data_IF_548874226216
#
_entry.id   IF_548874226216
#
_cell.length_a   1.000
_cell.length_b   1.000
_cell.length_c   1.000
_cell.angle_alpha   90.00
_cell.angle_beta   90.00
_cell.angle_gamma   90.00
#
_symmetry.space_group_name_H-M   'P 1'
#
loop_
_entity.id
_entity.type
_entity.pdbx_description
1 polymer ?
#
# COMPACT_ATOMS: atom_id res chain seq x y z
N UNK A 1 -7.01 -14.99 9.68
CA UNK A 1 -8.32 -13.91 9.59
C UNK A 1 -8.37 -13.15 11.09
N UNK A 2 -8.26 -12.76 12.00
CA UNK A 2 -8.80 -12.10 12.58
C UNK A 2 -9.54 -11.17 13.09
N UNK A 3 -10.59 -10.91 14.31
CA UNK A 3 -11.86 -10.22 14.50
C UNK A 3 -11.16 -9.05 14.62
N UNK A 4 -10.94 -8.45 14.21
CA UNK A 4 -10.32 -6.45 14.27
C UNK A 4 -10.96 -5.93 13.00
N UNK A 5 -11.54 -4.76 13.55
CA UNK A 5 -12.41 -4.02 12.54
C UNK A 5 -11.58 -3.11 11.88
N UNK A 6 -11.94 -3.06 10.57
CA UNK A 6 -11.03 -2.29 9.61
C UNK A 6 -10.58 -0.36 10.30
N UNK A 7 -12.09 -0.15 11.07
CA UNK A 7 -11.77 1.47 10.92
C UNK A 7 -10.52 1.15 12.65
N UNK A 8 -10.03 0.48 13.22
CA UNK A 8 -9.33 0.45 14.48
C UNK A 8 -7.83 0.60 13.28
N UNK A 9 -7.55 0.72 12.14
CA UNK A 9 -6.31 1.00 11.53
C UNK A 9 -6.26 2.59 11.24
N UNK A 10 -7.39 3.03 11.28
CA UNK A 10 -7.37 4.96 11.18
C UNK A 10 -6.26 5.58 12.12
N UNK A 11 -5.48 6.49 11.51
CA UNK A 11 -4.68 7.25 12.30
C UNK A 11 -5.05 7.65 13.64
N UNK A 12 -4.05 8.04 14.74
CA UNK A 12 -4.01 7.83 15.86
C UNK A 12 -4.77 9.08 16.57
N UNK A 13 -5.02 10.20 15.38
CA UNK A 13 -5.76 11.35 15.88
C UNK A 13 -7.26 11.48 15.12
N UNK A 14 -6.93 10.01 14.81
CA UNK A 14 -8.59 10.19 14.21
C UNK A 14 -9.50 9.46 14.59
N UNK A 15 -11.09 9.58 14.81
CA UNK A 15 -12.14 8.73 15.86
C UNK A 15 -12.50 7.29 14.74
N UNK A 16 -11.74 6.37 15.32
CA UNK A 16 -11.84 5.13 15.36
C UNK A 16 -13.51 4.58 15.39
N UNK A 17 -14.05 4.81 14.23
CA UNK A 17 -15.62 4.23 14.27
C UNK A 17 -16.24 3.80 12.63
N UNK A 18 -16.68 3.02 12.62
CA UNK A 18 -16.94 2.75 10.83
C UNK A 18 -18.06 3.92 10.12
N UNK A 19 -18.34 4.97 11.14
CA UNK A 19 -19.11 6.13 10.73
C UNK A 19 -17.90 6.78 10.06
N UNK A 20 -17.26 7.37 10.57
CA UNK A 20 -15.76 8.36 10.14
C UNK A 20 -15.34 7.75 9.01
N UNK A 21 -15.13 6.57 9.37
CA UNK A 21 -14.09 5.43 8.30
C UNK A 21 -14.74 5.42 7.15
N UNK A 22 -15.67 5.11 6.85
CA UNK A 22 -16.68 5.20 5.55
C UNK A 22 -17.37 6.48 4.89
N UNK A 23 -17.51 7.26 6.17
CA UNK A 23 -17.70 8.63 5.82
C UNK A 23 -16.87 9.28 5.10
N UNK A 24 -15.53 9.23 5.71
CA UNK A 24 -14.24 9.74 5.02
C UNK A 24 -13.59 9.06 3.76
N UNK A 25 -13.96 8.17 3.23
CA UNK A 25 -13.87 7.04 2.51
C UNK A 25 -15.24 7.29 0.91
N UNK A 26 -16.09 6.99 1.20
CA UNK A 26 -17.19 6.87 0.24
C UNK A 26 -18.23 7.84 0.52
N UNK A 27 -18.56 8.83 1.64
CA UNK A 27 -19.21 10.05 1.92
C UNK A 27 -20.47 10.16 1.40
N UNK A 28 -21.22 10.94 0.98
CA UNK A 28 -22.51 10.75 0.42
C UNK A 28 -23.03 9.45 -0.30
N UNK A 29 -21.89 8.62 -1.03
CA UNK A 29 -22.14 7.37 -1.39
C UNK A 29 -22.55 5.91 -0.60
N UNK A 30 -21.65 6.22 0.42
CA UNK A 30 -22.41 5.22 1.38
C UNK A 30 -23.35 4.81 2.08
N UNK A 31 -24.46 6.21 2.28
CA UNK A 31 -25.32 6.47 2.65
C UNK A 31 -26.66 6.53 1.89
N UNK A 32 -26.68 6.53 0.43
CA UNK A 32 -27.06 6.39 -0.27
C UNK A 32 -27.34 4.37 -0.71
N UNK A 33 -26.06 4.02 -0.87
CA UNK A 33 -26.43 2.92 -1.07
C UNK A 33 -26.85 1.56 -0.19
N UNK A 34 -26.36 2.43 1.63
CA UNK A 34 -26.92 1.40 2.64
C UNK A 34 -28.54 1.72 3.15
N UNK A 35 -28.90 2.93 2.57
CA UNK A 35 -30.26 3.55 3.19
C UNK A 35 -31.19 4.12 2.44
N UNK A 36 -30.66 4.90 1.22
CA UNK A 36 -31.99 5.36 -0.07
C UNK A 36 -32.43 4.45 -1.01
N UNK A 37 -31.63 3.32 -1.16
CA UNK A 37 -31.84 2.98 -2.71
C UNK A 37 -33.03 2.06 -2.22
N UNK A 38 -33.51 1.60 -1.12
CA UNK A 38 -34.63 0.25 -0.88
C UNK A 38 -35.45 0.80 -1.58
N UNK A 39 -36.22 1.60 -1.11
CA UNK A 39 -37.81 2.19 -1.67
C UNK A 39 -37.30 1.68 -3.63
N UNK A 40 -36.51 2.10 -4.56
CA UNK A 40 -36.29 2.16 -5.88
C UNK A 40 -36.11 0.90 -6.11
N UNK A 41 -36.10 -0.18 -5.56
CA UNK A 41 -35.11 -1.22 -6.12
C UNK A 41 -36.59 -2.59 -5.96
N UNK A 42 -36.85 -3.45 -7.52
CA UNK A 42 -37.48 -4.42 -7.15
C UNK A 42 -36.65 -5.33 -6.30
N UNK A 43 -37.54 -6.69 -6.03
CA UNK A 43 -37.53 -7.74 -5.19
C UNK A 43 -36.27 -8.49 -5.98
N UNK A 44 -35.85 -8.90 -7.36
CA UNK A 44 -35.16 -9.59 -7.57
C UNK A 44 -33.88 -8.34 -7.85
N UNK A 45 -33.68 -7.42 -7.58
CA UNK A 45 -32.36 -6.46 -7.46
C UNK A 45 -32.24 -6.45 -5.72
N UNK A 46 -33.11 -6.26 -5.12
CA UNK A 46 -33.03 -6.43 -3.37
C UNK A 46 -32.26 -7.77 -3.28
N UNK A 47 -32.58 -8.91 -3.72
CA UNK A 47 -32.21 -10.54 -3.49
C UNK A 47 -30.97 -10.69 -3.78
N UNK A 48 -30.32 -9.94 -5.10
CA UNK A 48 -29.36 -9.51 -5.72
C UNK A 48 -27.76 -8.77 -4.59
N UNK A 49 -28.75 -7.86 -3.92
CA UNK A 49 -27.65 -6.77 -3.45
C UNK A 49 -27.24 -7.36 -1.87
N UNK A 50 -28.28 -7.66 -1.40
CA UNK A 50 -28.18 -7.93 -0.09
C UNK A 50 -26.92 -9.32 0.01
N UNK A 51 -26.77 -10.12 -0.54
CA UNK A 51 -25.45 -11.05 -0.36
C UNK A 51 -24.54 -10.09 -0.41
N UNK A 52 -24.41 -9.19 -1.03
CA UNK A 52 -23.17 -8.29 -1.06
C UNK A 52 -22.84 -7.43 -0.14
N UNK A 53 -23.77 -6.91 0.88
CA UNK A 53 -23.61 -6.37 2.19
C UNK A 53 -23.81 -7.23 2.90
N UNK A 54 -23.42 -8.50 3.35
CA UNK A 54 -23.42 -8.98 3.89
C UNK A 54 -21.90 -9.39 3.59
N UNK A 55 -21.14 -9.71 2.47
CA UNK A 55 -19.59 -9.72 2.32
C UNK A 55 -19.13 -8.32 3.43
N UNK A 56 -20.16 -7.08 2.68
CA UNK A 56 -19.12 -5.72 3.20
C UNK A 56 -19.20 -5.82 4.72
N UNK A 57 -20.06 -5.91 5.16
CA UNK A 57 -20.21 -6.12 6.67
C UNK A 57 -18.76 -7.16 7.35
N UNK A 58 -18.81 -8.29 7.01
CA UNK A 58 -18.09 -9.44 7.15
C UNK A 58 -16.69 -9.18 6.89
N UNK A 59 -16.56 -8.67 5.62
CA UNK A 59 -15.24 -7.24 5.33
C UNK A 59 -14.58 -6.43 6.04
N UNK A 60 -15.73 -5.44 6.84
CA UNK A 60 -15.23 -4.32 7.35
C UNK A 60 -14.98 -5.35 9.36
N UNK A 61 -15.57 -6.15 9.69
CA UNK A 61 -15.49 -6.43 10.87
C UNK A 61 -14.21 -7.49 11.13
N UNK A 62 -13.59 -8.29 10.16
CA UNK A 62 -12.70 -9.75 10.10
C UNK A 62 -11.27 -9.11 9.22
N UNK A 63 -10.73 -8.63 9.44
CA UNK A 63 -8.81 -8.57 9.08
C UNK A 63 -8.74 -9.73 8.42
N UNK A 64 -8.02 -9.59 7.48
CA UNK A 64 -7.98 -10.67 6.35
C UNK A 64 -5.78 -10.72 6.34
N UNK A 65 -5.68 -9.97 6.39
CA UNK A 65 -4.15 -9.54 6.07
C UNK A 65 -2.80 -8.35 7.12
N UNK A 66 -2.60 -8.48 7.69
CA UNK A 66 -1.56 -7.07 8.46
C UNK A 66 -2.02 -5.98 8.00
N UNK A 67 -2.32 -5.42 6.56
CA UNK A 67 -2.96 -4.21 6.76
C UNK A 67 -4.36 -4.44 6.40
N UNK A 68 -5.46 -3.56 7.54
CA UNK A 68 -6.95 -3.23 7.27
C UNK A 68 -7.00 -2.47 5.37
N UNK A 69 -6.12 -2.37 4.79
CA UNK A 69 -6.53 -1.94 3.25
C UNK A 69 -6.83 -2.91 2.47
N UNK A 70 -5.88 -3.88 3.19
CA UNK A 70 -6.49 -5.22 1.99
C UNK A 70 -7.32 -5.79 2.20
N UNK A 71 -8.56 -5.79 3.50
CA UNK A 71 -9.76 -5.82 3.07
C UNK A 71 -10.76 -5.74 1.74
N UNK A 72 -10.19 -4.09 1.32
CA UNK A 72 -10.39 -3.65 -0.17
C UNK A 72 -10.59 -4.69 -1.48
N UNK A 73 -9.54 -5.80 -0.99
CA UNK A 73 -9.88 -6.87 -2.27
C UNK A 73 -10.48 -7.99 -2.26
N UNK A 74 -11.16 -7.68 -0.71
CA UNK A 74 -13.18 -8.07 -0.97
C UNK A 74 -14.05 -7.10 -1.32
N UNK A 75 -14.15 -6.46 -0.72
CA UNK A 75 -15.14 -5.22 -0.82
C UNK A 75 -15.36 -4.35 -1.99
N UNK A 76 -14.03 -4.36 -2.81
CA UNK A 76 -14.56 -3.75 -4.40
C UNK A 76 -14.78 -5.20 -5.36
N UNK A 77 -14.55 -5.74 -5.12
CA UNK A 77 -15.24 -6.98 -6.44
C UNK A 77 -16.61 -7.56 -5.62
N UNK A 78 -16.72 -7.39 -4.42
CA UNK A 78 -18.07 -8.26 -4.02
C UNK A 78 -18.98 -7.49 -3.69
N UNK A 79 -18.83 -6.02 -2.71
CA UNK A 79 -19.81 -5.18 -2.85
C UNK A 79 -20.20 -3.87 -3.56
N UNK A 80 -18.79 -3.24 -3.91
CA UNK A 80 -18.76 -1.85 -4.15
C UNK A 80 -19.57 -1.84 -6.06
N UNK A 81 -19.33 -2.69 -7.01
CA UNK A 81 -20.22 -2.94 -8.28
C UNK A 81 -21.83 -3.14 -8.21
N UNK A 82 -22.41 -3.80 -7.26
CA UNK A 82 -23.35 -3.93 -6.56
C UNK A 82 -24.10 -2.67 -6.28
N UNK A 83 -23.28 -1.89 -5.49
CA UNK A 83 -23.67 -0.83 -4.59
C UNK A 83 -23.70 0.49 -5.65
N UNK A 84 -22.75 0.41 -6.63
CA UNK A 84 -22.56 1.34 -7.63
C UNK A 84 -24.06 0.99 -9.01
N UNK A 85 -24.18 0.25 -8.99
CA UNK A 85 -25.59 -0.36 -10.10
C UNK A 85 -27.09 -0.06 -8.70
N UNK A 86 -27.41 -0.42 -7.77
CA UNK A 86 -27.99 0.16 -6.60
C UNK A 86 -28.45 1.61 -7.00
N UNK A 87 -27.17 2.47 -6.40
CA UNK A 87 -27.14 3.97 -6.54
C UNK A 87 -27.27 4.45 -7.99
N UNK A 88 -26.78 4.22 -8.88
CA UNK A 88 -27.06 4.62 -10.57
C UNK A 88 -28.74 4.13 -10.54
N UNK A 89 -29.00 3.48 -10.35
CA UNK A 89 -30.81 3.16 -10.46
C UNK A 89 -31.32 4.05 -9.46
N UNK A 90 -31.12 4.13 -8.44
CA UNK A 90 -31.92 5.40 -7.72
C UNK A 90 -31.89 6.67 -8.28
N UNK A 91 -30.49 6.93 -8.60
CA UNK A 91 -30.75 8.40 -9.07
C UNK A 91 -31.27 8.19 -10.69
N UNK A 92 -31.65 7.80 -11.09
CA UNK A 92 -31.96 7.47 -12.50
C UNK A 92 -33.37 7.49 -12.28
N UNK A 93 -34.29 6.93 -11.11
CA UNK A 93 -35.39 6.62 -10.85
C UNK A 93 -35.69 8.37 -10.51
N UNK A 94 -34.76 8.74 -9.53
CA UNK A 94 -35.31 10.25 -8.92
C UNK A 94 -35.28 10.53 -9.96
N UNK A 95 -34.20 10.91 -11.01
CA UNK A 95 -34.12 12.03 -12.42
C UNK A 95 -35.74 11.54 -13.33
N UNK A 96 -36.06 10.33 -13.72
CA UNK A 96 -37.12 10.46 -14.25
C UNK A 96 -38.63 10.25 -13.44
N UNK A 97 -38.72 10.54 -12.02
CA UNK A 97 -40.03 10.98 -11.29
C UNK A 97 -40.03 12.57 -11.71
N UNK A 98 -38.61 13.02 -10.81
CA UNK A 98 -38.71 14.57 -11.05
C UNK A 98 -39.20 15.43 -12.39
N UNK A 99 -38.63 15.15 -13.59
CA UNK A 99 -38.99 15.40 -15.20
C UNK A 99 -40.15 14.74 -15.42
N UNK A 100 -40.43 13.83 -14.85
CA UNK A 100 -42.33 13.09 -15.39
C UNK A 100 -42.87 13.78 -14.96
N UNK A 101 -43.24 13.37 -13.93
CA UNK A 101 -44.27 14.06 -13.00
C UNK A 101 -44.31 15.67 -12.27
N UNK A 102 -43.19 16.43 -12.80
CA UNK A 102 -42.75 17.89 -12.00
C UNK A 102 -43.12 17.97 -10.90
N UNK A 103 -42.46 17.07 -10.21
CA UNK A 103 -43.13 17.21 -8.50
C UNK A 103 -41.58 17.68 -8.33
N UNK A 104 -42.02 19.22 -7.36
CA UNK A 104 -40.90 20.39 -7.05
C UNK A 104 -39.99 19.47 -6.15
N UNK A 105 -40.53 18.66 -5.44
CA UNK A 105 -39.99 17.85 -4.13
C UNK A 105 -38.54 16.94 -4.62
N UNK A 106 -39.08 16.30 -5.71
CA UNK A 106 -38.06 15.53 -6.62
C UNK A 106 -37.01 16.18 -6.74
N UNK A 107 -37.08 17.07 -7.57
CA UNK A 107 -36.63 18.17 -8.60
C UNK A 107 -35.59 18.91 -7.26
N UNK A 108 -35.98 19.14 -6.23
CA UNK A 108 -35.10 19.47 -5.17
C UNK A 108 -34.09 18.24 -4.39
N UNK A 109 -35.16 17.52 -4.27
CA UNK A 109 -34.07 16.30 -3.57
C UNK A 109 -32.82 15.77 -4.76
N UNK A 110 -33.02 16.05 -5.85
CA UNK A 110 -32.33 15.16 -6.71
C UNK A 110 -31.13 16.20 -7.00
N UNK A 111 -31.23 17.67 -7.34
CA UNK A 111 -30.54 18.92 -7.29
C UNK A 111 -29.69 18.26 -5.51
N UNK A 112 -30.07 18.10 -3.97
CA UNK A 112 -29.12 18.63 -3.21
C UNK A 112 -28.68 17.10 -3.09
N UNK A 113 -29.04 15.76 -3.28
CA UNK A 113 -27.92 14.78 -3.45
C UNK A 113 -26.99 14.80 -4.58
N UNK A 114 -27.27 15.27 -6.15
CA UNK A 114 -25.96 15.54 -7.19
C UNK A 114 -25.19 16.57 -6.63
N UNK A 115 -25.75 17.96 -5.66
CA UNK A 115 -24.61 19.04 -5.15
C UNK A 115 -24.03 18.65 -4.00
N UNK A 116 -24.54 17.02 -3.30
CA UNK A 116 -23.41 16.67 -1.96
C UNK A 116 -22.82 15.90 -2.73
N UNK A 117 -23.11 14.83 -3.80
CA UNK A 117 -21.99 14.27 -4.16
C UNK A 117 -20.63 15.19 -5.39
N UNK A 118 -21.29 16.00 -5.57
CA UNK A 118 -20.09 17.10 -6.33
C UNK A 118 -19.25 17.30 -5.50
N UNK A 119 -19.78 18.17 -4.13
CA UNK A 119 -18.94 18.90 -3.09
C UNK A 119 -18.10 18.11 -2.39
N UNK A 120 -18.42 16.69 -2.19
CA UNK A 120 -17.58 15.69 -1.51
C UNK A 120 -16.26 14.94 -2.13
N UNK A 121 -16.96 14.94 -4.00
CA UNK A 121 -15.96 14.65 -4.46
C UNK A 121 -14.55 15.98 -4.21
N UNK A 122 -14.72 17.21 -4.80
CA UNK A 122 -13.97 18.12 -4.66
C UNK A 122 -13.53 18.40 -3.63
N UNK A 123 -14.09 18.32 -2.33
CA UNK A 123 -13.52 17.89 -0.49
C UNK A 123 -12.20 16.67 -0.75
N UNK A 124 -12.73 15.32 -1.57
CA UNK A 124 -12.05 14.42 -1.43
C UNK A 124 -10.65 15.03 -2.35
N UNK A 125 -11.03 15.15 -3.33
CA UNK A 125 -9.42 15.56 -4.02
C UNK A 125 -9.06 16.73 -3.56
N UNK A 126 -9.35 17.59 -3.15
CA UNK A 126 -8.69 18.77 -2.30
C UNK A 126 -7.45 17.45 -1.10
N UNK A 127 -8.24 16.70 -0.26
CA UNK A 127 -7.54 16.32 0.88
C UNK A 127 -6.73 15.14 0.30
N UNK A 128 -7.01 14.91 -0.85
CA UNK A 128 -5.63 14.07 -1.49
C UNK A 128 -4.27 14.83 -1.85
N UNK A 129 -4.68 15.87 -3.28
CA UNK A 129 -3.47 16.80 -2.99
C UNK A 129 -2.95 17.18 -2.23
N UNK A 130 -3.47 17.35 -1.13
CA UNK A 130 -3.09 18.08 0.11
C UNK A 130 -1.68 17.14 0.93
N UNK A 131 -2.34 15.73 0.68
CA UNK A 131 -1.73 14.62 0.89
C UNK A 131 -0.23 14.43 0.64
N UNK A 132 0.85 14.36 0.97
CA UNK A 132 1.92 14.23 0.50
C UNK A 132 2.21 12.41 1.02
N UNK A 133 2.70 11.58 0.11
CA UNK A 133 2.59 10.33 0.21
C UNK A 133 3.84 10.26 -0.38
N UNK A 134 5.24 10.16 0.23
CA UNK A 134 6.25 10.26 -0.11
C UNK A 134 6.95 8.93 0.21
N UNK A 135 7.07 7.79 -1.55
CA UNK A 135 7.55 6.94 -1.44
C UNK A 135 8.91 6.26 -0.72
N UNK A 136 10.01 7.62 -1.20
CA UNK A 136 11.21 7.95 -0.36
C UNK A 136 11.29 8.97 0.60
N UNK A 137 12.00 8.83 1.50
CA UNK A 137 12.44 10.11 2.43
C UNK A 137 13.88 10.88 1.67
N UNK A 138 14.10 11.75 1.97
CA UNK A 138 15.35 12.53 1.06
C UNK A 138 16.21 11.61 1.40
N UNK A 139 16.56 10.76 2.22
CA UNK A 139 17.92 10.27 2.16
C UNK A 139 18.06 9.13 1.40
N UNK A 140 16.99 8.30 1.74
CA UNK A 140 16.65 7.24 0.88
C UNK A 140 16.71 7.88 -0.85
N UNK A 141 15.95 8.94 -1.34
CA UNK A 141 16.11 9.32 -2.70
C UNK A 141 18.10 9.99 -2.72
N UNK A 142 18.27 10.18 -2.44
CA UNK A 142 20.02 10.86 -1.87
C UNK A 142 20.67 9.56 -2.31
N UNK A 143 20.65 8.42 -1.22
CA UNK A 143 21.58 6.89 -1.73
C UNK A 143 21.20 6.92 -2.84
N UNK A 144 19.80 6.20 -3.69
CA UNK A 144 19.48 6.01 -4.90
C UNK A 144 20.46 6.79 -5.80
N UNK A 145 19.82 7.95 -5.90
CA UNK A 145 20.64 9.09 -7.00
C UNK A 145 22.02 8.62 -7.21
N UNK A 146 22.63 8.85 -5.51
CA UNK A 146 24.43 8.26 -5.50
C UNK A 146 25.16 7.67 -6.16
N UNK A 147 24.47 6.19 -5.66
CA UNK A 147 24.47 4.71 -6.19
C UNK A 147 24.38 4.92 -7.60
N UNK A 148 23.68 5.71 -8.02
CA UNK A 148 23.26 5.34 -9.44
C UNK A 148 24.70 6.25 -10.44
N UNK A 149 25.14 7.37 -9.75
CA UNK A 149 26.21 8.05 -10.12
C UNK A 149 27.50 7.85 -9.63
N UNK A 150 27.67 7.24 -9.33
CA UNK A 150 29.27 6.51 -8.59
C UNK A 150 29.33 5.29 -8.51
N UNK A 151 28.98 3.96 -8.82
CA UNK A 151 28.54 2.95 -8.71
C UNK A 151 29.14 2.47 -10.49
N UNK A 152 29.40 1.20 -10.36
CA UNK A 152 29.25 0.65 -11.99
C UNK A 152 27.78 0.17 -12.00
N UNK A 153 27.43 -0.33 -13.36
CA UNK A 153 25.98 -0.85 -13.36
C UNK A 153 26.09 -2.13 -13.34
N UNK A 154 27.08 -2.73 -13.52
CA UNK A 154 27.11 -3.84 -13.18
C UNK A 154 27.48 -4.72 -12.12
N UNK A 155 27.53 -3.50 -11.11
CA UNK A 155 27.54 -3.77 -9.12
C UNK A 155 26.95 -4.14 -8.23
N UNK A 156 27.08 -5.17 -7.68
CA UNK A 156 25.71 -6.10 -7.14
C UNK A 156 26.17 -6.08 -5.57
N UNK A 157 24.72 -5.27 -4.82
CA UNK A 157 24.99 -5.09 -3.31
C UNK A 157 24.37 -6.14 -2.72
N UNK A 158 24.80 -6.38 -1.54
CA UNK A 158 24.21 -7.52 -0.31
C UNK A 158 23.32 -6.35 0.33
N UNK A 159 21.64 -6.59 0.70
CA UNK A 159 21.58 -5.84 0.82
C UNK A 159 20.52 -6.62 1.59
N UNK A 160 19.07 -5.98 2.31
CA UNK A 160 17.62 -6.37 3.08
C UNK A 160 17.09 -6.47 2.04
N UNK A 161 15.77 -7.52 2.31
CA UNK A 161 14.60 -7.65 1.11
C UNK A 161 13.56 -6.61 1.06
N UNK A 162 13.65 -5.42 1.23
CA UNK A 162 13.24 -4.32 1.27
C UNK A 162 11.97 -3.66 -0.30
N UNK A 163 11.12 -3.47 0.05
CA UNK A 163 10.02 -3.97 -1.25
C UNK A 163 10.49 -2.49 -1.81
N UNK A 164 11.08 -1.15 -1.65
CA UNK A 164 11.20 -0.22 -2.35
C UNK A 164 13.04 0.37 -1.66
N UNK A 165 14.15 -0.72 -2.45
CA UNK A 165 15.13 -0.69 -2.35
C UNK A 165 15.70 0.16 -3.12
N UNK A 166 15.82 1.46 -2.78
CA UNK A 166 16.37 2.74 -4.05
C UNK A 166 17.75 2.23 -4.42
N UNK A 167 18.34 1.09 -3.87
CA UNK A 167 19.75 0.33 -4.70
C UNK A 167 19.33 0.12 -5.95
N UNK A 168 18.11 -0.54 -5.82
CA UNK A 168 17.23 -1.60 -7.57
C UNK A 168 16.32 -0.30 -7.71
N UNK A 169 15.82 0.10 -6.88
CA UNK A 169 14.56 0.68 -7.54
C UNK A 169 14.72 2.25 -8.18
N UNK A 170 15.41 2.87 -7.56
CA UNK A 170 16.21 4.36 -8.02
C UNK A 170 18.02 4.23 -9.23
N UNK A 171 18.51 3.34 -8.60
CA UNK A 171 19.74 3.35 -8.71
C UNK A 171 20.32 2.10 -10.24
N UNK A 172 19.32 1.11 -10.36
CA UNK A 172 19.01 0.14 -11.20
C UNK A 172 20.38 -1.01 -10.80
N UNK A 173 20.54 -0.86 -10.01
CA UNK A 173 21.74 -1.92 -9.63
C UNK A 173 21.31 -3.66 -8.81
N UNK A 174 21.97 -4.59 -8.98
CA UNK A 174 21.55 -5.65 -8.58
C UNK A 174 22.11 -6.23 -7.28
N UNK A 175 20.78 -6.50 -6.51
CA UNK A 175 20.66 -6.30 -5.27
C UNK A 175 20.86 -8.41 -5.24
N UNK A 176 21.43 -8.86 -3.88
CA UNK A 176 21.34 -10.38 -3.76
C UNK A 176 19.91 -10.67 -3.49
N UNK A 177 19.22 -9.64 -2.78
CA UNK A 177 17.75 -10.76 -2.92
C UNK A 177 16.77 -9.28 -3.06
N UNK A 178 15.81 -9.31 -3.97
CA UNK A 178 14.69 -8.05 -4.04
C UNK A 178 13.61 -8.57 -2.69
N UNK A 179 12.31 -7.67 -2.80
CA UNK A 179 11.44 -8.21 -2.29
C UNK A 179 11.20 -9.30 -2.04
N UNK A 180 11.06 -10.01 -0.87
CA UNK A 180 10.11 -11.87 -0.83
C UNK A 180 8.90 -11.80 -1.72
N UNK A 181 7.81 -10.68 -1.18
CA UNK A 181 6.77 -11.55 -2.02
C UNK A 181 6.61 -11.27 -3.65
N UNK A 182 7.50 -10.44 -4.23
CA UNK A 182 7.73 -11.06 -5.64
C UNK A 182 8.58 -12.13 -5.86
N UNK A 183 9.73 -12.76 -5.49
CA UNK A 183 10.47 -13.24 -5.85
C UNK A 183 10.17 -15.08 -5.59
N UNK A 184 8.94 -14.72 -4.68
CA UNK A 184 7.82 -15.98 -4.39
C UNK A 184 7.03 -16.02 -5.60
N UNK A 185 6.04 -15.03 -5.91
CA UNK A 185 5.11 -14.58 -6.79
C UNK A 185 5.65 -15.41 -8.32
N UNK A 186 7.12 -15.20 -8.67
CA UNK A 186 7.91 -15.79 -9.83
C UNK A 186 8.60 -17.30 -9.33
N UNK A 187 8.35 -18.17 -8.23
CA UNK A 187 8.56 -19.43 -8.14
C UNK A 187 9.86 -19.99 -8.19
N UNK A 188 11.05 -18.73 -7.88
CA UNK A 188 12.25 -18.77 -7.71
C UNK A 188 12.51 -19.03 -5.81
N UNK A 189 13.42 -19.71 -5.95
CA UNK A 189 13.84 -20.34 -4.86
C UNK A 189 14.43 -19.25 -3.80
N UNK A 190 13.80 -19.29 -2.78
CA UNK A 190 14.27 -18.24 -1.79
C UNK A 190 14.79 -18.45 -0.52
N UNK A 191 14.44 -19.85 0.06
CA UNK A 191 15.05 -20.61 1.05
C UNK A 191 16.43 -20.09 0.70
N UNK A 192 17.02 -20.37 -0.35
CA UNK A 192 18.91 -20.65 -0.52
C UNK A 192 19.40 -19.06 -0.05
N UNK A 193 18.00 -18.59 -0.84
CA UNK A 193 19.08 -16.71 -0.97
C UNK A 193 18.96 -16.09 0.18
N UNK A 194 18.00 -16.43 1.05
CA UNK A 194 17.92 -15.63 2.46
C UNK A 194 18.78 -16.25 3.26
N UNK A 195 19.47 -17.60 3.15
CA UNK A 195 20.24 -18.67 3.96
C UNK A 195 22.05 -17.91 3.51
N UNK A 196 22.44 -17.49 2.23
CA UNK A 196 22.99 -16.89 1.98
C UNK A 196 23.40 -15.40 2.13
N UNK A 197 22.28 -14.64 2.04
CA UNK A 197 22.23 -13.02 2.40
C UNK A 197 22.49 -13.05 4.40
N UNK A 198 21.84 -14.12 4.86
CA UNK A 198 21.81 -14.14 6.42
C UNK A 198 23.20 -14.69 6.39
N UNK A 199 23.86 -15.01 6.18
CA UNK A 199 25.17 -15.79 6.57
C UNK A 199 26.51 -14.68 6.27
N UNK A 200 26.63 -13.98 4.90
CA UNK A 200 27.35 -12.74 4.19
C UNK A 200 27.05 -11.92 5.23
N UNK A 201 26.02 -11.57 5.54
CA UNK A 201 25.48 -10.38 6.72
C UNK A 201 26.04 -10.31 8.11
N UNK A 202 26.32 -12.03 8.48
CA UNK A 202 26.81 -12.15 10.01
C UNK A 202 28.06 -12.52 9.60
N UNK A 203 28.71 -12.82 8.60
CA UNK A 203 30.30 -12.83 8.36
C UNK A 203 30.79 -11.82 7.39
N UNK A 204 30.63 -10.31 7.45
CA UNK A 204 31.34 -9.74 6.92
C UNK A 204 32.65 -9.44 6.35
N UNK A 205 33.69 -10.39 7.22
CA UNK A 205 35.03 -11.08 7.09
C UNK A 205 35.60 -12.09 6.06
N UNK A 206 34.42 -12.84 5.71
CA UNK A 206 34.50 -13.75 4.81
C UNK A 206 34.96 -13.47 3.26
N UNK A 207 35.60 -12.63 3.41
CA UNK A 207 35.81 -12.34 2.03
C UNK A 207 35.89 -12.59 0.41
N UNK A 208 36.26 -14.08 0.69
CA UNK A 208 36.43 -15.20 -0.11
C UNK A 208 35.05 -15.64 -0.99
N UNK A 209 33.49 -15.14 -0.14
CA UNK A 209 32.40 -15.51 -0.41
C UNK A 209 31.92 -14.57 -0.94
N UNK A 210 32.13 -13.40 -0.41
CA UNK A 210 31.98 -12.01 -1.50
C UNK A 210 32.30 -11.72 -3.05
N UNK A 211 33.93 -12.56 -2.94
CA UNK A 211 34.67 -12.20 -4.50
C UNK A 211 33.92 -13.44 -5.32
N UNK A 212 33.52 -14.71 -5.23
CA UNK A 212 32.53 -15.63 -5.17
C UNK A 212 31.60 -15.40 -5.88
N UNK A 213 30.78 -14.21 -4.86
CA UNK A 213 29.70 -13.98 -5.73
C UNK A 213 29.73 -12.91 -6.55
N UNK A 214 30.70 -11.91 -6.44
CA UNK A 214 30.97 -10.73 -7.11
C UNK A 214 30.40 -9.80 -6.51
N UNK A 215 30.06 -9.94 -5.25
CA UNK A 215 29.57 -8.67 -4.28
C UNK A 215 30.53 -7.75 -3.99
N UNK A 216 30.11 -6.58 -4.14
CA UNK A 216 31.19 -5.34 -4.03
C UNK A 216 31.12 -4.32 -2.99
N UNK A 217 29.64 -4.42 -2.68
CA UNK A 217 28.90 -3.34 -1.93
C UNK A 217 28.28 -3.85 -0.59
N UNK A 218 27.95 -3.42 0.20
CA UNK A 218 27.18 -3.27 1.16
C UNK A 218 26.64 -2.27 1.90
N UNK A 219 25.00 -2.59 1.80
CA UNK A 219 24.13 -1.60 2.58
C UNK A 219 23.39 -1.51 3.75
N UNK A 220 23.24 -0.96 4.93
CA UNK A 220 23.26 -0.83 5.93
C UNK A 220 21.83 -0.24 6.16
N UNK A 221 20.91 -0.53 6.63
CA UNK A 221 19.69 0.34 7.00
C UNK A 221 19.33 0.16 8.68
N UNK A 222 19.06 1.38 9.57
CA UNK A 222 18.79 1.19 10.91
C UNK A 222 17.79 0.36 11.14
N UNK A 223 16.64 0.34 10.18
CA UNK A 223 15.35 -0.88 10.52
C UNK A 223 15.66 -2.47 10.14
N UNK A 224 16.85 -2.09 9.66
CA UNK A 224 16.87 -3.75 9.10
C UNK A 224 16.91 -4.91 9.92
N UNK A 225 17.25 -4.55 11.26
CA UNK A 225 17.69 -5.73 12.32
C UNK A 225 16.11 -6.19 12.75
N UNK A 226 15.35 -5.91 12.44
CA UNK A 226 13.69 -6.10 12.72
C UNK A 226 13.36 -6.99 11.65
N UNK A 227 14.21 -7.05 10.72
CA UNK A 227 13.47 -7.93 9.38
C UNK A 227 14.61 -8.92 8.94
N UNK A 228 15.52 -9.08 9.90
CA UNK A 228 16.44 -10.34 9.48
C UNK A 228 17.29 -10.16 8.68
N UNK A 229 17.68 -9.20 8.73
CA UNK A 229 18.78 -8.34 8.11
C UNK A 229 20.00 -8.02 9.01
N UNK A 230 20.41 -9.05 9.51
CA UNK A 230 21.66 -8.40 10.68
C UNK A 230 23.29 -8.17 10.01
N UNK A 231 23.26 -7.03 9.63
CA UNK A 231 24.57 -6.39 8.86
C UNK A 231 25.99 -6.30 10.01
N UNK A 232 26.32 -6.83 10.60
CA UNK A 232 27.26 -6.63 11.30
C UNK A 232 28.21 -5.21 11.18
N UNK A 233 28.29 -4.48 11.63
CA UNK A 233 28.62 -3.66 11.12
C UNK A 233 30.84 -3.58 11.15
N UNK A 234 31.35 -3.22 9.83
CA UNK A 234 32.21 -3.76 10.24
C UNK A 234 33.49 -2.64 10.98
N UNK A 235 34.65 -3.70 11.42
CA UNK A 235 35.57 -2.61 12.05
C UNK A 235 36.35 -2.25 11.26
N UNK A 236 36.91 -1.07 11.72
CA UNK A 236 38.03 0.10 11.23
C UNK A 236 38.98 -0.78 10.49
N UNK A 237 38.97 -1.64 10.82
CA UNK A 237 40.29 -2.28 10.23
C UNK A 237 40.01 -3.80 9.63
N UNK A 238 38.80 -3.82 9.07
CA UNK A 238 38.36 -4.32 7.81
C UNK A 238 39.18 -4.18 6.42
N UNK A 239 38.42 -4.86 5.47
CA UNK A 239 38.53 -4.31 3.70
C UNK A 239 37.62 -3.47 3.40
N UNK A 240 36.53 -3.56 4.38
CA UNK A 240 35.34 -2.54 4.06
C UNK A 240 35.07 -1.52 4.54
N UNK A 241 35.12 -0.38 3.45
CA UNK A 241 35.24 0.86 3.70
C UNK A 241 33.84 1.64 3.69
N UNK A 242 33.48 2.61 4.49
CA UNK A 242 32.26 3.19 4.78
C UNK A 242 32.33 4.61 3.50
N UNK A 243 31.55 4.62 2.54
CA UNK A 243 31.60 5.33 1.43
C UNK A 243 30.65 6.43 1.26
N UNK A 244 29.05 6.30 2.42
CA UNK A 244 28.57 7.18 2.52
C UNK A 244 27.73 6.54 4.18
N UNK A 245 27.29 7.67 4.37
CA UNK A 245 26.29 8.21 5.88
C UNK A 245 25.32 8.68 5.41
N UNK A 246 24.36 8.47 5.52
CA UNK A 246 23.10 9.32 5.57
C UNK A 246 22.06 8.73 6.40
N UNK A 247 22.75 9.30 7.89
CA UNK A 247 21.94 9.16 9.09
C UNK A 247 21.07 7.80 9.72
N UNK A 248 20.19 7.38 9.02
CA UNK A 248 19.65 5.80 8.53
C UNK A 248 20.12 4.85 7.78
N UNK A 249 20.94 5.29 6.65
CA UNK A 249 21.95 4.36 5.68
C UNK A 249 22.92 4.68 5.43
N UNK A 250 24.01 3.37 5.64
CA UNK A 250 25.10 3.64 5.59
C UNK A 250 25.86 2.46 4.25
N UNK A 251 26.43 3.04 3.15
CA UNK A 251 27.17 2.10 2.24
C UNK A 251 28.40 1.63 2.75
N UNK A 252 28.66 0.63 1.81
CA UNK A 252 30.80 0.10 2.45
C UNK A 252 31.04 -0.30 1.08
N UNK A 253 31.88 -0.62 0.78
CA UNK A 253 32.65 -0.73 -0.70
C UNK A 253 33.61 -1.60 -0.16
N UNK A 254 33.65 -2.90 -0.66
CA UNK A 254 34.80 -4.27 -0.51
C UNK A 254 35.90 -3.58 -1.16
N UNK A 255 37.04 -3.44 -0.64
CA UNK A 255 38.52 -3.18 -1.53
C UNK A 255 39.23 -4.47 -1.55
N UNK A 256 39.71 -4.84 -2.50
CA UNK A 256 40.65 -5.73 -3.47
C UNK A 256 41.76 -6.09 -2.48
#
# INVERSE_FOLDING_TARGET
MSFNPVWNDSKPNELKNPISTYWESLSTFIVIALFLVWPTLDKKQIMRYLPSLIIFIISSLFRYQPSALDNLKVIFPAWFPYAVCAVSHFISTMFSISFRKRHFIFIISLFVVVLCFNTTTVYHIYKFMSFKFPIYDIHTKELGLWVAENTRYDSKFLCSSWMTNPITSLAGREVTIGYFGWIWTHGLNITERLFMMSDLAKNPYNYSSFKEKSITYAMYRENDETREFLWKQPIVSSKWIEILDLGGYKLYRLID
#
